data_IF_389498314152
#
_entry.id   IF_389498314152
#
_cell.length_a   1.000
_cell.length_b   1.000
_cell.length_c   1.000
_cell.angle_alpha   90.00
_cell.angle_beta   90.00
_cell.angle_gamma   90.00
#
_symmetry.space_group_name_H-M   'P 1'
#
loop_
_entity.id
_entity.type
_entity.pdbx_description
1 polymer ?
#
# COMPACT_ATOMS: atom_id res chain seq x y z
N UNK A 1 33.86 15.75 -22.35
CA UNK A 1 33.46 14.96 -21.14
C UNK A 1 31.80 15.58 -20.83
N UNK A 2 31.39 15.01 -21.05
CA UNK A 2 29.85 15.54 -21.15
C UNK A 2 29.12 15.20 -20.02
N UNK A 3 29.37 16.21 -19.22
CA UNK A 3 29.10 16.76 -17.72
C UNK A 3 27.33 15.90 -17.74
N UNK A 4 26.91 15.39 -18.12
CA UNK A 4 25.70 14.16 -17.32
C UNK A 4 25.15 14.88 -15.55
N UNK A 5 24.33 15.32 -15.78
CA UNK A 5 23.67 15.45 -14.14
C UNK A 5 23.30 14.33 -13.66
N UNK A 6 23.82 13.97 -12.48
CA UNK A 6 23.26 12.80 -11.01
C UNK A 6 21.98 12.80 -11.21
N UNK A 7 21.10 11.22 -11.34
CA UNK A 7 19.85 11.29 -11.27
C UNK A 7 19.52 11.78 -9.97
N UNK A 8 20.72 11.90 -9.15
CA UNK A 8 20.06 13.09 -7.94
C UNK A 8 19.86 14.49 -7.62
N UNK A 9 20.76 15.08 -8.80
CA UNK A 9 20.97 16.62 -9.25
C UNK A 9 19.16 16.60 -10.15
N UNK A 10 18.86 15.80 -10.91
CA UNK A 10 17.98 16.28 -12.03
C UNK A 10 16.69 15.74 -10.85
N UNK A 11 17.02 15.40 -10.58
CA UNK A 11 15.48 15.36 -9.17
C UNK A 11 15.39 16.37 -8.35
N UNK A 12 16.36 16.77 -8.08
CA UNK A 12 16.82 18.08 -7.31
C UNK A 12 16.02 19.50 -7.84
N UNK A 13 16.78 19.52 -9.24
CA UNK A 13 16.12 20.44 -10.67
C UNK A 13 14.77 20.53 -10.60
N UNK A 14 14.43 19.21 -11.19
CA UNK A 14 13.11 19.44 -11.52
C UNK A 14 12.03 19.37 -10.04
N UNK A 15 12.34 19.72 -9.10
CA UNK A 15 11.46 19.75 -7.70
C UNK A 15 11.80 21.51 -7.85
N UNK A 16 12.57 21.76 -8.37
CA UNK A 16 13.01 23.72 -7.83
C UNK A 16 12.27 24.14 -9.07
N UNK A 17 12.47 23.76 -10.44
CA UNK A 17 11.46 24.09 -11.95
C UNK A 17 9.98 23.90 -12.08
N UNK A 18 9.25 22.97 -11.14
CA UNK A 18 8.09 22.77 -11.19
C UNK A 18 7.31 22.68 -9.86
N UNK A 19 7.19 23.51 -9.08
CA UNK A 19 6.71 23.24 -7.69
C UNK A 19 5.47 23.10 -7.45
N UNK A 20 4.14 22.98 -8.92
CA UNK A 20 3.23 22.92 -8.92
C UNK A 20 2.66 21.66 -10.02
N UNK A 21 3.63 21.04 -10.25
CA UNK A 21 3.45 19.75 -11.18
C UNK A 21 2.00 18.89 -11.32
N UNK A 22 1.26 18.52 -11.34
CA UNK A 22 -0.01 17.66 -11.66
C UNK A 22 0.60 16.19 -10.99
N UNK A 23 0.17 15.77 -10.47
CA UNK A 23 0.70 14.42 -9.56
C UNK A 23 0.79 13.27 -10.26
N UNK A 24 0.20 13.32 -11.47
CA UNK A 24 0.07 12.51 -12.81
C UNK A 24 1.52 12.36 -13.76
N UNK A 25 2.15 13.53 -13.56
CA UNK A 25 3.70 13.54 -14.48
C UNK A 25 5.01 13.73 -13.82
N UNK A 26 4.44 14.07 -12.31
CA UNK A 26 5.32 13.23 -11.35
C UNK A 26 5.56 11.79 -11.45
N UNK A 27 4.37 10.95 -12.12
CA UNK A 27 5.07 9.34 -11.80
C UNK A 27 5.40 8.52 -12.72
N UNK A 28 6.21 9.63 -14.10
CA UNK A 28 6.47 8.76 -15.02
C UNK A 28 8.40 9.34 -14.38
N UNK A 29 8.52 9.32 -13.29
CA UNK A 29 10.00 8.98 -12.73
C UNK A 29 10.06 7.39 -12.41
N UNK A 30 10.27 6.87 -13.14
CA UNK A 30 10.98 5.15 -12.88
C UNK A 30 9.90 4.87 -12.01
N UNK A 31 8.77 4.50 -12.40
CA UNK A 31 8.28 3.31 -11.32
C UNK A 31 9.54 1.94 -11.84
N UNK A 32 10.25 1.69 -10.69
CA UNK A 32 10.97 0.33 -11.06
C UNK A 32 9.68 -0.51 -10.21
N UNK A 33 8.97 -1.02 -11.03
CA UNK A 33 7.81 -1.71 -10.96
C UNK A 33 8.50 -2.76 -10.68
N UNK A 34 8.25 -3.23 -8.88
CA UNK A 34 8.51 -4.44 -8.04
C UNK A 34 7.81 -5.26 -9.13
N UNK A 35 7.87 -6.46 -9.58
CA UNK A 35 6.74 -7.45 -9.72
C UNK A 35 7.75 -8.01 -9.23
N UNK A 36 6.47 -9.30 -8.73
CA UNK A 36 6.71 -10.96 -7.81
C UNK A 36 7.23 -11.38 -8.68
N UNK A 37 8.44 -12.11 -8.48
CA UNK A 37 8.61 -13.30 -9.37
C UNK A 37 7.74 -14.21 -9.28
N UNK A 38 7.13 -14.76 -9.73
CA UNK A 38 6.60 -16.35 -9.65
C UNK A 38 6.95 -16.95 -11.37
N UNK A 39 7.24 -18.15 -10.82
CA UNK A 39 7.36 -19.21 -12.16
C UNK A 39 6.40 -20.10 -12.03
N UNK A 40 5.65 -19.86 -13.02
CA UNK A 40 3.99 -19.80 -13.63
C UNK A 40 3.77 -21.50 -14.55
N UNK A 41 3.51 -21.97 -13.10
CA UNK A 41 2.97 -23.46 -13.57
C UNK A 41 1.41 -23.11 -14.17
N UNK A 42 0.83 -24.49 -14.89
CA UNK A 42 -0.76 -24.04 -15.24
C UNK A 42 -1.66 -23.57 -14.28
N UNK A 43 -1.55 -24.03 -12.90
CA UNK A 43 -1.94 -23.93 -11.94
C UNK A 43 -2.43 -22.29 -11.45
N UNK A 44 -1.08 -21.93 -11.12
CA UNK A 44 -0.97 -20.56 -11.06
C UNK A 44 -1.22 -19.57 -11.73
N UNK A 45 -1.52 -19.79 -12.98
CA UNK A 45 -1.93 -18.78 -14.22
C UNK A 45 -3.28 -18.69 -14.07
N UNK A 46 -4.01 -20.02 -13.71
CA UNK A 46 -5.72 -20.35 -13.40
C UNK A 46 -5.78 -19.55 -11.92
N UNK A 47 -5.21 -19.98 -11.37
CA UNK A 47 -5.36 -19.01 -10.13
C UNK A 47 -5.17 -17.20 -9.87
N UNK A 48 -4.13 -16.76 -11.11
CA UNK A 48 -4.05 -15.42 -11.16
C UNK A 48 -5.17 -14.98 -11.69
N UNK A 49 -5.91 -15.67 -13.16
CA UNK A 49 -7.15 -14.92 -13.55
C UNK A 49 -8.05 -14.83 -12.22
N UNK A 50 -8.05 -15.35 -11.62
CA UNK A 50 -9.10 -15.82 -10.46
C UNK A 50 -8.72 -14.51 -9.56
N UNK A 51 -7.77 -14.14 -8.87
CA UNK A 51 -7.37 -13.19 -8.75
C UNK A 51 -7.50 -12.20 -9.55
N UNK A 52 -7.16 -11.70 -10.25
CA UNK A 52 -7.44 -10.55 -11.24
C UNK A 52 -9.30 -10.39 -11.22
N UNK A 53 -9.76 -11.44 -11.53
CA UNK A 53 -11.36 -11.27 -11.48
C UNK A 53 -12.02 -10.41 -10.04
N UNK A 54 -11.60 -11.10 -9.31
CA UNK A 54 -11.87 -11.00 -7.85
C UNK A 54 -11.44 -9.13 -7.35
N UNK A 55 -10.38 -8.77 -7.73
CA UNK A 55 -10.64 -7.73 -7.87
C UNK A 55 -11.08 -6.48 -8.27
N UNK A 56 -11.07 -7.25 -9.89
CA UNK A 56 -12.58 -6.35 -10.79
C UNK A 56 -13.48 -6.29 -9.82
N UNK A 57 -13.86 -7.04 -9.40
CA UNK A 57 -15.53 -7.78 -8.69
C UNK A 57 -15.23 -6.48 -7.45
N UNK A 58 -14.47 -6.68 -6.97
CA UNK A 58 -14.49 -5.45 -4.96
C UNK A 58 -14.32 -3.89 -5.86
N UNK A 59 -13.72 -3.66 -7.02
CA UNK A 59 -13.32 -2.07 -7.84
C UNK A 59 -14.73 -1.88 -8.20
N UNK A 60 -15.42 -2.50 -8.65
CA UNK A 60 -16.55 -2.41 -9.01
C UNK A 60 -17.96 -2.38 -8.15
N UNK A 61 -17.43 -2.84 -6.69
CA UNK A 61 -18.30 -2.79 -5.27
C UNK A 61 -19.27 -4.25 -5.37
N UNK A 62 -18.85 -4.83 -6.30
CA UNK A 62 -19.53 -6.80 -6.09
C UNK A 62 -18.97 -7.26 -5.26
N UNK A 63 -18.32 -6.87 -3.83
CA UNK A 63 -17.91 -7.22 -2.76
C UNK A 63 -17.94 -8.77 -2.44
N UNK A 64 -19.12 -9.04 -2.23
CA UNK A 64 -19.77 -10.93 -1.83
C UNK A 64 -19.56 -11.80 -3.10
N UNK A 65 -19.44 -11.49 -4.36
CA UNK A 65 -18.99 -12.22 -5.44
C UNK A 65 -17.69 -12.48 -5.34
N UNK A 66 -16.58 -10.88 -5.72
CA UNK A 66 -15.25 -10.76 -4.75
C UNK A 66 -14.70 -11.88 -3.83
N UNK A 67 -15.33 -11.76 -2.64
CA UNK A 67 -15.09 -12.91 -1.94
C UNK A 67 -15.20 -14.13 -1.85
N UNK A 68 -16.36 -14.61 -2.58
CA UNK A 68 -16.78 -15.93 -3.24
C UNK A 68 -15.17 -16.30 -4.23
N UNK A 69 -15.30 -15.54 -5.25
CA UNK A 69 -14.22 -15.49 -6.28
C UNK A 69 -12.27 -15.52 -5.55
N UNK A 70 -12.22 -14.77 -4.58
CA UNK A 70 -10.88 -15.11 -3.85
C UNK A 70 -10.93 -16.14 -3.08
N UNK A 71 -11.97 -17.25 -2.27
CA UNK A 71 -11.68 -17.80 -1.27
C UNK A 71 -11.74 -19.04 -2.46
N UNK A 72 -12.29 -19.45 -3.85
CA UNK A 72 -11.85 -20.12 -4.71
C UNK A 72 -10.55 -20.51 -4.93
N UNK A 73 -10.00 -19.02 -5.15
CA UNK A 73 -8.57 -18.84 -5.93
C UNK A 73 -7.48 -19.52 -4.63
N UNK A 74 -7.79 -18.89 -3.38
CA UNK A 74 -7.40 -19.97 -1.86
C UNK A 74 -7.32 -20.80 -2.02
N UNK A 75 -8.35 -21.97 -2.22
CA UNK A 75 -8.32 -23.31 -2.47
C UNK A 75 -7.36 -23.47 -3.25
N UNK A 76 -7.31 -23.38 -4.54
CA UNK A 76 -6.40 -23.63 -5.16
C UNK A 76 -4.82 -23.67 -4.90
N UNK A 77 -4.37 -22.17 -4.51
CA UNK A 77 -3.04 -21.32 -4.20
C UNK A 77 -3.29 -21.49 -2.43
N UNK A 78 -3.15 -21.92 -1.63
CA UNK A 78 -3.37 -21.57 -0.13
C UNK A 78 -2.12 -20.46 -0.01
N UNK A 79 -0.73 -21.24 -0.32
CA UNK A 79 0.26 -20.23 -0.24
C UNK A 79 0.73 -19.28 -0.88
N UNK A 80 -0.18 -18.96 -1.78
CA UNK A 80 -0.02 -17.09 -2.19
C UNK A 80 -0.26 -16.12 -1.38
N UNK A 81 0.98 -15.13 -1.06
CA UNK A 81 0.21 -14.43 0.11
C UNK A 81 -0.64 -12.82 -1.03
N UNK A 82 -0.19 -12.80 -1.86
CA UNK A 82 -1.17 -11.44 -2.24
C UNK A 82 -2.74 -11.98 -2.41
N UNK A 83 -3.61 -13.11 -2.55
CA UNK A 83 -4.76 -13.37 -2.05
C UNK A 83 -5.61 -13.02 -0.97
N UNK A 84 -4.35 -12.86 0.07
CA UNK A 84 -4.50 -12.82 1.44
C UNK A 84 -5.18 -11.42 1.55
N UNK A 85 -3.58 -10.52 0.96
CA UNK A 85 -3.86 -9.07 0.99
C UNK A 85 -4.79 -8.58 0.32
N UNK A 86 -5.29 -9.16 -0.57
CA UNK A 86 -6.48 -9.20 -1.59
C UNK A 86 -8.08 -9.20 -0.84
N UNK A 87 -7.68 -10.48 -0.27
CA UNK A 87 -9.18 -10.86 0.13
C UNK A 87 -9.12 -9.95 1.66
N UNK A 88 -8.08 -9.25 2.60
CA UNK A 88 -8.06 -8.62 3.39
C UNK A 88 -8.92 -7.05 2.77
N UNK A 89 -8.14 -6.80 1.86
CA UNK A 89 -8.87 -5.40 1.52
C UNK A 89 -10.15 -5.67 0.75
N UNK A 90 -10.74 -6.69 0.72
CA UNK A 90 -12.61 -7.19 0.54
C UNK A 90 -13.00 -6.87 1.59
N UNK A 91 -12.25 -7.48 3.23
CA UNK A 91 -12.76 -7.28 4.13
C UNK A 91 -12.81 -5.88 4.80
N UNK A 92 -11.85 -5.13 4.35
CA UNK A 92 -11.97 -3.55 4.84
C UNK A 92 -13.65 -2.92 4.43
N UNK A 93 -13.81 -2.68 3.08
CA UNK A 93 -14.82 -2.76 2.36
C UNK A 93 -16.18 -2.96 3.37
N UNK A 94 -15.93 -4.54 3.16
CA UNK A 94 -17.37 -5.10 4.16
C UNK A 94 -17.20 -5.10 5.69
N UNK A 95 -16.55 -4.28 6.69
CA UNK A 95 -16.12 -3.84 7.64
C UNK A 95 -15.60 -4.79 8.39
N UNK A 96 -15.34 -6.14 7.91
CA UNK A 96 -15.00 -7.08 8.55
C UNK A 96 -13.44 -7.31 9.28
N UNK A 97 -13.23 -5.73 10.12
CA UNK A 97 -11.75 -5.95 10.49
C UNK A 97 -10.65 -6.49 10.98
N UNK A 98 -11.53 -7.72 11.56
CA UNK A 98 -10.60 -9.01 12.71
C UNK A 98 -10.31 -10.08 11.44
N UNK A 99 -11.16 -10.01 10.81
CA UNK A 99 -10.79 -11.02 9.60
C UNK A 99 -9.86 -10.56 8.13
N UNK A 100 -9.95 -9.11 8.42
CA UNK A 100 -8.77 -8.04 7.48
C UNK A 100 -7.82 -8.36 8.10
N UNK A 101 -7.19 -7.89 9.25
CA UNK A 101 -6.04 -8.32 10.36
C UNK A 101 -5.32 -9.57 10.16
N UNK A 102 -6.34 -10.69 10.12
CA UNK A 102 -5.77 -12.09 10.15
C UNK A 102 -5.59 -12.69 8.95
N UNK A 103 -6.01 -12.02 7.80
CA UNK A 103 -5.60 -12.40 6.38
C UNK A 103 -3.87 -11.39 6.04
N UNK A 104 -4.50 -9.32 6.51
CA UNK A 104 -3.04 -9.42 6.05
C UNK A 104 -1.94 -9.73 6.89
N UNK A 105 -1.80 -10.60 8.31
CA UNK A 105 -1.07 -10.81 8.85
C UNK A 105 -0.54 -12.24 8.41
N UNK A 106 -1.60 -12.98 7.61
CA UNK A 106 -1.05 -14.10 7.40
C UNK A 106 -0.60 -14.12 5.64
N UNK A 107 -1.22 -13.10 4.99
CA UNK A 107 -0.26 -12.25 3.93
C UNK A 107 1.79 -11.92 4.07
N UNK A 108 1.79 -11.57 5.19
CA UNK A 108 3.18 -11.44 5.28
C UNK A 108 3.53 -12.34 6.13
N UNK A 109 3.16 -13.32 6.84
CA UNK A 109 4.23 -14.26 6.50
C UNK A 109 4.17 -15.44 5.89
N UNK A 110 3.59 -15.35 4.96
CA UNK A 110 3.38 -16.07 3.98
C UNK A 110 4.77 -15.79 2.62
N UNK A 111 4.87 -14.41 2.65
CA UNK A 111 6.04 -13.68 2.02
C UNK A 111 7.39 -14.12 2.20
N UNK A 112 8.33 -13.86 0.96
CA UNK A 112 9.49 -14.37 1.17
C UNK A 112 10.12 -13.35 0.02
N UNK A 113 11.49 -13.51 0.18
CA UNK A 113 12.58 -12.61 -0.98
C UNK A 113 11.70 -12.33 -2.43
N UNK A 114 11.09 -13.40 -2.62
CA UNK A 114 10.40 -13.11 -4.11
C UNK A 114 9.15 -12.62 -3.65
N UNK A 115 8.26 -11.66 -3.05
CA UNK A 115 7.00 -11.51 -2.25
C UNK A 115 7.37 -10.14 -2.25
N UNK A 116 8.02 -9.20 -2.77
CA UNK A 116 8.28 -8.14 -2.23
C UNK A 116 7.24 -6.84 -1.83
N UNK A 117 6.78 -6.63 -3.24
CA UNK A 117 5.32 -6.03 -3.66
C UNK A 117 3.95 -6.35 -2.75
N UNK A 118 4.18 -7.65 -2.68
CA UNK A 118 3.11 -8.70 -1.69
C UNK A 118 3.59 -7.44 -0.73
N UNK A 119 4.47 -8.01 0.23
CA UNK A 119 5.03 -7.65 1.21
C UNK A 119 5.15 -6.49 1.66
N UNK A 120 5.51 -5.23 0.61
CA UNK A 120 5.48 -3.99 0.34
C UNK A 120 3.71 -3.44 0.98
N UNK A 121 2.70 -4.01 0.05
CA UNK A 121 1.25 -3.65 0.30
C UNK A 121 0.88 -4.15 1.51
N UNK A 122 0.72 -5.42 2.11
CA UNK A 122 0.50 -5.83 3.52
C UNK A 122 0.92 -5.09 4.40
N UNK A 123 2.27 -4.54 4.61
CA UNK A 123 2.38 -4.01 5.60
C UNK A 123 1.70 -2.18 5.02
N UNK A 124 1.46 -1.69 4.36
CA UNK A 124 0.68 -0.66 3.73
C UNK A 124 -0.76 -1.02 4.28
N UNK A 125 -1.24 -1.90 3.97
CA UNK A 125 -3.12 -1.89 4.39
C UNK A 125 -2.59 -2.41 5.82
N UNK A 126 -2.13 -2.91 6.70
CA UNK A 126 -2.20 -3.29 7.98
C UNK A 126 -2.25 -1.85 8.83
N UNK A 127 -0.94 -0.63 8.35
CA UNK A 127 -0.22 0.44 9.08
C UNK A 127 -2.44 1.53 8.06
N UNK A 128 -2.60 0.97 7.34
CA UNK A 128 -4.38 1.85 7.56
C UNK A 128 -5.01 1.42 8.28
N UNK A 129 -5.35 -0.29 8.69
CA UNK A 129 -6.13 -0.61 9.77
C UNK A 129 -5.83 -0.22 11.01
N UNK A 130 -4.46 -0.35 11.57
CA UNK A 130 -4.35 0.16 12.93
C UNK A 130 -4.50 2.12 12.43
N UNK A 131 -4.32 2.49 12.08
CA UNK A 131 -4.78 3.96 11.63
C UNK A 131 -6.06 4.21 12.10
N UNK A 132 -7.08 3.38 11.31
CA UNK A 132 -8.14 3.49 11.72
C UNK A 132 -9.05 3.21 13.24
N UNK A 133 -8.24 2.24 13.82
CA UNK A 133 -8.30 2.02 15.26
C UNK A 133 -7.03 2.73 16.19
N UNK A 134 -6.89 4.12 15.63
CA UNK A 134 -6.15 4.96 16.44
C UNK A 134 -4.74 4.56 16.92
N UNK A 135 -4.13 3.59 16.32
CA UNK A 135 -2.78 2.51 17.15
C UNK A 135 -2.09 3.17 15.83
N UNK A 136 -2.00 4.56 15.87
CA UNK A 136 -0.45 5.83 15.67
C UNK A 136 0.37 5.35 15.70
N UNK A 137 1.44 4.58 16.64
CA UNK A 137 2.35 4.30 16.57
C UNK A 137 2.98 2.79 15.86
N UNK A 138 1.88 1.44 15.92
CA UNK A 138 1.84 0.76 15.21
C UNK A 138 1.79 0.92 13.72
N UNK A 139 1.07 2.05 13.17
CA UNK A 139 0.37 1.96 11.93
C UNK A 139 1.80 2.90 11.02
N UNK A 140 2.42 3.64 11.87
CA UNK A 140 3.84 4.71 11.72
C UNK A 140 4.72 3.26 11.52
N UNK A 141 4.92 2.12 11.91
CA UNK A 141 6.00 0.99 11.84
C UNK A 141 5.88 0.15 10.62
N UNK A 142 4.72 0.21 10.28
CA UNK A 142 4.00 -0.50 8.72
C UNK A 142 3.84 0.37 7.82
N UNK A 143 4.08 1.39 7.83
CA UNK A 143 4.05 2.81 7.08
C UNK A 143 5.50 2.75 6.38
N UNK A 144 6.55 2.55 7.85
CA UNK A 144 8.28 2.57 7.70
C UNK A 144 8.38 1.45 6.41
N UNK A 145 7.96 0.24 6.84
CA UNK A 145 8.38 -0.89 5.90
C UNK A 145 8.02 -0.82 4.61
N UNK A 146 6.63 -0.37 4.61
CA UNK A 146 6.27 -0.30 3.07
C UNK A 146 7.31 0.80 2.32
N UNK A 147 7.14 1.66 3.04
CA UNK A 147 7.66 3.17 2.38
C UNK A 147 9.37 2.91 1.90
N UNK A 148 10.28 2.44 2.86
CA UNK A 148 11.67 1.53 2.27
C UNK A 148 11.27 0.82 1.07
N UNK A 149 10.29 0.33 0.90
CA UNK A 149 10.04 -0.85 -0.43
C UNK A 149 9.64 -0.01 -1.60
N UNK A 150 9.32 1.39 -1.65
CA UNK A 150 9.32 1.87 -2.48
C UNK A 150 7.46 2.45 -2.53
N UNK A 151 6.59 2.59 -1.70
CA UNK A 151 5.12 2.65 -1.55
C UNK A 151 5.29 4.19 -1.21
N UNK A 152 4.49 4.47 -2.38
CA UNK A 152 4.33 6.29 -2.24
C UNK A 152 2.73 6.72 -1.70
N UNK A 153 2.13 5.84 -1.24
CA UNK A 153 1.10 6.13 -0.38
C UNK A 153 1.61 5.87 1.36
N UNK A 154 2.65 5.27 1.68
CA UNK A 154 3.18 4.92 2.92
C UNK A 154 3.40 5.71 3.24
N UNK A 155 4.91 6.43 2.46
CA UNK A 155 5.21 8.30 2.42
C UNK A 155 4.67 8.76 2.35
N UNK A 156 3.32 8.97 2.29
CA UNK A 156 2.77 10.41 2.45
C UNK A 156 1.84 10.39 3.78
N UNK A 157 1.63 9.11 4.12
CA UNK A 157 0.92 8.53 5.72
C UNK A 157 1.62 8.73 6.42
N UNK A 158 3.16 8.89 6.55
CA UNK A 158 4.28 8.82 7.64
C UNK A 158 4.31 10.32 7.84
N UNK A 159 3.92 11.09 6.67
CA UNK A 159 4.36 12.84 7.17
C UNK A 159 2.97 13.31 7.57
N UNK A 160 1.97 12.44 7.23
CA UNK A 160 0.93 12.61 8.20
C UNK A 160 0.72 12.51 9.59
N UNK A 161 1.33 11.24 9.80
CA UNK A 161 1.76 10.64 10.92
C UNK A 161 2.40 11.33 11.99
N UNK A 162 3.68 12.67 11.43
CA UNK A 162 4.38 13.72 12.32
C UNK A 162 4.28 13.47 13.32
N UNK A 163 4.64 13.62 14.23
CA UNK A 163 4.59 14.00 15.29
C UNK A 163 4.29 15.75 15.76
N UNK A 164 5.85 15.82 14.92
CA UNK A 164 5.77 17.57 15.04
C UNK A 164 4.63 18.35 13.92
N UNK A 165 3.88 17.79 12.54
CA UNK A 165 3.27 18.13 12.33
C UNK A 165 1.72 18.69 12.93
N UNK A 166 1.68 17.28 13.80
CA UNK A 166 0.32 17.37 14.45
C UNK A 166 0.55 18.40 16.27
N UNK A 167 1.30 18.36 16.58
CA UNK A 167 2.16 19.88 17.37
C UNK A 167 1.71 20.80 16.78
N UNK A 168 2.46 21.55 15.86
CA UNK A 168 2.54 22.47 14.95
C UNK A 168 0.66 22.84 14.62
N UNK A 169 -0.14 21.87 14.34
CA UNK A 169 -1.68 21.95 14.14
C UNK A 169 -2.43 21.97 15.50
N UNK A 170 -1.61 21.57 16.40
CA UNK A 170 -2.36 21.55 17.93
C UNK A 170 -2.35 23.48 17.81
N UNK A 171 -1.10 23.52 18.05
CA UNK A 171 -0.62 24.80 18.19
C UNK A 171 -1.19 26.52 17.47
N UNK A 172 -1.57 25.95 16.18
CA UNK A 172 -1.86 26.76 15.26
C UNK A 172 -3.41 26.84 15.81
N UNK A 173 -3.97 25.84 16.07
CA UNK A 173 -5.73 25.63 16.49
C UNK A 173 -5.58 26.47 18.04
N UNK A 174 -4.82 26.14 18.58
CA UNK A 174 -4.98 26.84 20.33
C UNK A 174 -4.91 28.68 20.25
N UNK A 175 -3.58 28.78 19.49
CA UNK A 175 -3.59 30.62 18.97
C UNK A 175 -5.14 31.09 18.20
N UNK A 176 -6.04 30.24 17.32
CA UNK A 176 -6.36 30.89 16.60
C UNK A 176 -8.01 30.83 17.59
N UNK A 177 -8.08 29.84 18.28
CA UNK A 177 -9.18 29.86 19.16
C UNK A 177 -8.88 30.67 20.50
N UNK A 178 -7.50 31.57 20.82
CA UNK A 178 -7.20 31.98 21.54
C UNK A 178 -8.05 33.83 20.96
N UNK A 179 -7.99 34.00 19.56
CA UNK A 179 -8.30 35.37 18.90
C UNK A 179 -9.86 35.20 18.62
N UNK A 180 -10.52 34.17 19.10
CA UNK A 180 -12.29 34.41 19.09
C UNK A 180 -12.45 35.55 20.12
#
# INVERSE_FOLDING_TARGET
MSGELSERDNAILNCIFNPNLPLEEAASISEEQLEDKENLSTDQEHTKKLEIESVQLAENGNLTEALSIINKAIEIAPQRPSLYNNRAHIFQYLRKFDDAFKDVNKAIELCSETHQKTLSLAHCQRGVLYRKFEKNDLARSDFEVSAKMGNTFSRKQLVELNPYAALCNQMLRQVMDKLK
#
